data_IF_570423394821
#
_entry.id   IF_570423394821
#
_cell.length_a   1.000
_cell.length_b   1.000
_cell.length_c   1.000
_cell.angle_alpha   90.00
_cell.angle_beta   90.00
_cell.angle_gamma   90.00
#
_symmetry.space_group_name_H-M   'P 1'
#
loop_
_entity.id
_entity.type
_entity.pdbx_description
1 polymer ?
#
# COMPACT_ATOMS: atom_id res chain seq x y z
N UNK A 1 6.90 -16.26 -16.60
CA UNK A 1 7.99 -14.96 -15.58
C UNK A 1 7.73 -14.60 -14.25
N UNK A 2 8.97 -15.16 -13.83
CA UNK A 2 9.12 -15.27 -12.41
C UNK A 2 8.96 -13.32 -12.11
N UNK A 3 8.08 -13.47 -10.63
CA UNK A 3 7.66 -12.04 -10.10
C UNK A 3 8.95 -11.35 -9.19
N UNK A 4 9.37 -10.66 -9.91
CA UNK A 4 10.62 -9.67 -9.52
C UNK A 4 9.74 -8.16 -9.05
N UNK A 5 8.98 -8.69 -7.77
CA UNK A 5 8.66 -7.82 -6.70
C UNK A 5 9.30 -6.64 -7.02
N UNK A 6 8.96 -5.73 -7.70
CA UNK A 6 10.05 -4.14 -7.63
C UNK A 6 9.82 -3.31 -6.36
N UNK A 7 10.56 -3.04 -5.46
CA UNK A 7 10.34 -2.55 -3.93
C UNK A 7 9.80 -1.10 -4.21
N UNK A 8 10.32 -0.12 -5.44
CA UNK A 8 10.19 0.72 -6.16
C UNK A 8 8.96 0.76 -6.50
N UNK A 9 8.36 -0.50 -7.64
CA UNK A 9 6.75 -0.02 -8.21
C UNK A 9 6.14 -0.06 -7.28
N UNK A 10 6.19 -1.03 -6.37
CA UNK A 10 5.16 -1.04 -5.14
C UNK A 10 3.95 0.20 -4.78
N UNK A 11 4.99 1.36 -4.26
CA UNK A 11 4.77 2.17 -3.48
C UNK A 11 4.92 3.69 -4.48
N UNK A 12 5.08 3.17 -6.12
CA UNK A 12 5.25 4.35 -6.66
C UNK A 12 3.44 4.93 -6.98
N UNK A 13 4.47 6.37 -7.56
CA UNK A 13 2.75 6.92 -7.90
C UNK A 13 1.91 6.41 -8.59
N UNK A 14 2.00 5.50 -9.81
CA UNK A 14 1.26 4.99 -10.66
C UNK A 14 0.86 3.83 -10.20
N UNK A 15 1.49 2.93 -9.13
CA UNK A 15 0.86 1.83 -8.19
C UNK A 15 -0.33 2.69 -7.19
N UNK A 16 -0.31 3.80 -6.20
CA UNK A 16 -0.84 3.96 -5.58
C UNK A 16 -2.19 4.76 -6.38
N UNK A 17 -2.22 5.04 -8.03
CA UNK A 17 -3.04 5.44 -8.49
C UNK A 17 -3.51 4.62 -9.10
N UNK A 18 -3.41 3.48 -9.33
CA UNK A 18 -4.30 1.76 -9.77
C UNK A 18 -4.83 1.68 -8.42
N UNK A 19 -4.11 1.29 -7.03
CA UNK A 19 -4.94 0.96 -6.10
C UNK A 19 -6.42 1.93 -5.76
N UNK A 20 -6.19 3.08 -5.80
CA UNK A 20 -7.06 3.92 -5.80
C UNK A 20 -8.53 3.63 -6.77
N UNK A 21 -7.73 3.12 -8.12
CA UNK A 21 -8.84 2.97 -9.00
C UNK A 21 -9.40 1.47 -9.13
N UNK A 22 -9.02 0.49 -8.82
CA UNK A 22 -8.97 -0.93 -8.97
C UNK A 22 -8.95 -1.57 -7.52
N UNK A 23 -10.16 -2.17 -6.95
CA UNK A 23 -10.78 -2.62 -6.11
C UNK A 23 -9.93 -3.95 -5.66
N UNK A 24 -9.85 -4.49 -6.67
CA UNK A 24 -8.93 -5.93 -6.81
C UNK A 24 -7.67 -5.80 -7.03
N UNK A 25 -7.37 -4.95 -7.64
CA UNK A 25 -5.75 -4.68 -7.65
C UNK A 25 -5.03 -4.00 -6.43
N UNK A 26 -6.19 -3.13 -5.44
CA UNK A 26 -5.74 -2.75 -4.09
C UNK A 26 -5.54 -4.00 -3.13
N UNK A 27 -6.52 -4.52 -3.50
CA UNK A 27 -6.48 -6.14 -1.96
C UNK A 27 -5.30 -6.78 -3.07
N UNK A 28 -4.57 -6.76 -3.83
CA UNK A 28 -3.86 -7.99 -4.23
C UNK A 28 -2.22 -7.04 -3.53
N UNK A 29 -2.37 -5.38 -3.51
CA UNK A 29 -1.18 -4.92 -3.15
C UNK A 29 -0.90 -4.84 -1.66
N UNK A 30 -2.23 -4.60 -0.99
CA UNK A 30 -1.98 -5.19 0.46
C UNK A 30 -1.92 -6.41 1.12
N UNK A 31 -1.95 -7.20 -0.13
CA UNK A 31 -1.15 -8.71 0.75
C UNK A 31 0.24 -8.82 0.21
N UNK A 32 0.63 -7.81 -0.63
CA UNK A 32 2.27 -7.41 -1.01
C UNK A 32 2.62 -6.68 0.24
N UNK A 33 1.49 -5.68 1.08
CA UNK A 33 2.51 -4.75 2.04
C UNK A 33 2.35 -5.75 3.35
N UNK A 34 1.16 -6.60 3.80
CA UNK A 34 1.68 -7.48 4.59
C UNK A 34 2.85 -8.40 4.57
N UNK A 35 4.00 -8.53 3.83
CA UNK A 35 5.35 -8.89 3.92
C UNK A 35 6.12 -7.66 4.65
N UNK A 36 5.67 -6.41 5.04
CA UNK A 36 6.57 -5.07 4.94
C UNK A 36 6.02 -4.54 6.43
N UNK A 37 6.99 -4.62 7.01
CA UNK A 37 6.62 -3.89 7.95
C UNK A 37 5.99 -2.23 8.06
N UNK A 38 4.52 -2.00 8.78
CA UNK A 38 4.16 -1.13 8.72
C UNK A 38 5.00 0.71 8.59
N UNK A 39 6.20 0.46 9.70
CA UNK A 39 6.78 1.47 9.93
C UNK A 39 7.49 1.83 8.59
N UNK A 40 7.91 0.51 7.30
CA UNK A 40 8.84 0.51 5.78
C UNK A 40 8.09 0.81 5.12
N UNK A 41 7.00 0.34 5.14
CA UNK A 41 4.93 0.84 4.40
C UNK A 41 5.41 2.29 4.55
N UNK A 42 5.52 3.22 5.48
CA UNK A 42 5.05 4.72 5.57
C UNK A 42 6.32 5.26 4.96
N UNK A 43 7.72 5.17 5.60
CA UNK A 43 8.99 5.31 4.86
C UNK A 43 8.99 5.29 3.40
N UNK A 44 8.89 4.31 2.55
CA UNK A 44 8.30 4.01 0.89
C UNK A 44 7.27 4.74 0.72
N UNK A 45 6.19 5.03 1.02
CA UNK A 45 5.36 5.85 0.77
C UNK A 45 6.00 7.51 0.73
N UNK A 46 6.45 7.74 1.98
CA UNK A 46 7.14 8.84 2.03
C UNK A 46 5.84 10.06 2.50
N UNK A 47 6.65 11.32 3.28
CA UNK A 47 5.29 12.98 3.34
C UNK A 47 4.97 12.59 2.49
N UNK A 48 5.38 12.72 1.03
CA UNK A 48 4.40 13.91 0.12
C UNK A 48 3.29 13.02 -0.54
N UNK A 49 2.93 11.61 -0.54
CA UNK A 49 2.33 10.46 -1.23
C UNK A 49 1.08 10.96 0.02
N UNK A 50 1.24 10.51 1.67
CA UNK A 50 0.68 10.70 2.63
C UNK A 50 0.05 11.93 2.88
N UNK A 51 0.54 13.02 2.27
CA UNK A 51 0.07 14.20 2.13
C UNK A 51 -1.46 14.55 1.04
N UNK A 52 -1.49 13.43 0.26
CA UNK A 52 -2.59 13.03 -0.96
C UNK A 52 -3.47 12.47 0.14
N UNK A 53 -4.53 13.45 0.33
CA UNK A 53 -5.66 12.70 1.17
C UNK A 53 -6.44 11.18 0.58
N UNK A 54 -6.75 11.22 -0.75
CA UNK A 54 -6.83 9.48 -0.95
C UNK A 54 -5.93 8.53 -0.59
N UNK A 55 -4.47 8.66 -1.11
CA UNK A 55 -3.42 8.16 -0.57
C UNK A 55 -3.42 8.15 1.02
N UNK A 56 -3.79 8.71 2.00
CA UNK A 56 -3.70 8.69 3.35
C UNK A 56 -5.17 8.12 3.64
N UNK A 57 -6.35 8.00 3.17
CA UNK A 57 -7.38 7.58 3.66
C UNK A 57 -7.51 5.69 3.10
N UNK A 58 -6.54 5.37 1.81
CA UNK A 58 -6.14 4.25 1.70
C UNK A 58 -5.36 3.42 2.64
N UNK A 59 -4.49 4.34 2.88
CA UNK A 59 -3.74 3.97 4.06
C UNK A 59 -3.96 3.65 5.17
N UNK A 60 -4.67 4.29 5.52
CA UNK A 60 -5.67 4.41 7.35
C UNK A 60 -6.80 2.89 6.57
N UNK A 61 -7.30 3.03 5.91
CA UNK A 61 -8.16 1.67 5.38
C UNK A 61 -7.19 0.30 5.47
N UNK A 62 -5.75 0.76 5.45
CA UNK A 62 -4.76 -0.68 5.34
C UNK A 62 -4.70 -0.93 6.91
N UNK A 63 -4.15 0.12 7.51
CA UNK A 63 -3.64 0.16 8.49
C UNK A 63 -5.15 -0.85 9.79
N UNK A 64 -6.28 -0.34 9.50
CA UNK A 64 -7.79 -0.87 10.18
C UNK A 64 -7.87 -2.01 9.70
N UNK A 65 -7.63 -2.72 8.40
CA UNK A 65 -7.52 -3.84 7.85
C UNK A 65 -6.73 -4.87 9.07
N UNK A 66 -4.89 -4.27 9.11
CA UNK A 66 -4.58 -5.21 9.75
C UNK A 66 -4.66 -5.14 11.16
N UNK A 67 -5.32 -3.98 11.86
CA UNK A 67 -5.95 -4.49 13.42
C UNK A 67 -7.32 -4.98 13.48
N UNK A 68 -7.36 -5.78 12.28
CA UNK A 68 -8.40 -6.97 11.95
C UNK A 68 -8.38 -7.98 11.84
N UNK A 69 -7.18 -8.13 11.60
CA UNK A 69 -6.96 -9.48 11.70
C UNK A 69 -5.79 -10.56 12.77
N UNK A 70 -4.93 -9.31 13.81
CA UNK A 70 -4.55 -9.69 14.82
C UNK A 70 -5.16 -10.17 16.03
N UNK A 71 -5.85 -11.29 16.41
CA UNK A 71 -6.88 -11.75 17.51
C UNK A 71 -6.32 -10.86 18.39
#
# INVERSE_FOLDING_TARGET
MIGKTNPVSDFSMITLGMMLKDVQFKQKMFKIWDKVPLPEIMHKLGASNLKDKKVAEMVTEYVQRLNRQTP
#
